data_IF_976084678663
#
_entry.id   IF_976084678663
#
_cell.length_a   1.000
_cell.length_b   1.000
_cell.length_c   1.000
_cell.angle_alpha   90.00
_cell.angle_beta   90.00
_cell.angle_gamma   90.00
#
_symmetry.space_group_name_H-M   'P 1'
#
loop_
_entity.id
_entity.type
_entity.pdbx_description
1 polymer ?
#
# COMPACT_ATOMS: atom_id res chain seq x y z
N UNK A 1 0.29 -3.78 17.90
CA UNK A 1 0.83 -5.31 17.21
C UNK A 1 0.86 -5.11 15.59
N UNK A 2 1.46 -5.68 15.31
CA UNK A 2 1.36 -6.46 13.44
C UNK A 2 1.84 -7.59 13.48
N UNK A 3 0.76 -8.21 12.88
CA UNK A 3 0.73 -9.84 12.09
C UNK A 3 0.21 -10.42 10.80
N UNK A 4 0.34 -11.33 10.02
CA UNK A 4 -0.09 -12.19 9.20
C UNK A 4 -0.64 -13.08 9.56
N UNK A 5 -0.35 -14.10 10.49
CA UNK A 5 -0.56 -15.03 10.92
C UNK A 5 -1.22 -15.26 12.19
N UNK A 6 -3.41 -15.13 11.77
CA UNK A 6 -4.18 -15.05 12.75
C UNK A 6 -3.69 -16.27 13.82
N UNK A 7 -3.17 -16.99 13.64
CA UNK A 7 -3.28 -18.25 14.46
C UNK A 7 -2.27 -18.10 15.41
N UNK A 8 -1.29 -17.04 15.06
CA UNK A 8 -0.38 -16.66 16.66
C UNK A 8 -0.93 -15.51 17.28
N UNK A 9 -1.97 -14.92 16.96
CA UNK A 9 -3.08 -14.44 17.99
C UNK A 9 -3.73 -15.35 18.60
N UNK A 10 -4.39 -16.25 17.96
CA UNK A 10 -5.09 -17.29 18.75
C UNK A 10 -4.65 -18.46 19.47
N UNK A 11 -3.27 -18.89 19.04
CA UNK A 11 -2.73 -19.43 19.92
C UNK A 11 -2.22 -19.17 21.43
N UNK A 12 -1.87 -17.83 21.53
CA UNK A 12 -0.80 -17.58 22.13
C UNK A 12 -2.02 -16.78 23.66
N UNK A 13 -1.84 -17.26 24.56
CA UNK A 13 -2.62 -16.39 25.84
C UNK A 13 -1.95 -14.88 26.17
N UNK A 14 -0.99 -14.93 26.63
CA UNK A 14 -0.60 -13.48 26.58
C UNK A 14 -0.83 -12.75 25.99
N UNK A 15 -0.24 -12.98 24.49
CA UNK A 15 -1.17 -12.20 22.84
C UNK A 15 -2.33 -11.77 23.52
N UNK A 16 -3.36 -13.03 23.19
CA UNK A 16 -4.86 -12.23 23.73
C UNK A 16 -4.94 -11.34 24.54
N UNK A 17 -4.49 -11.52 25.93
CA UNK A 17 -4.66 -10.75 26.41
C UNK A 17 -4.46 -8.96 26.72
N UNK A 18 -2.66 -8.76 25.78
CA UNK A 18 -1.98 -8.32 25.53
C UNK A 18 -2.91 -6.95 24.73
N UNK A 19 -3.61 -7.61 23.60
CA UNK A 19 -4.53 -7.25 22.80
C UNK A 19 -5.85 -6.49 22.86
N UNK A 20 -6.85 -7.46 23.69
CA UNK A 20 -7.74 -7.51 24.40
C UNK A 20 -7.90 -5.77 25.36
N UNK A 21 -6.67 -6.09 26.53
CA UNK A 21 -6.47 -4.91 27.30
C UNK A 21 -5.85 -3.54 26.79
N UNK A 22 -5.27 -3.19 25.50
CA UNK A 22 -4.65 -2.13 25.24
C UNK A 22 -4.95 -1.66 24.08
N UNK A 23 -5.45 -2.38 23.02
CA UNK A 23 -6.23 -2.00 21.24
C UNK A 23 -7.32 -0.83 21.49
N UNK A 24 -7.00 0.59 21.64
CA UNK A 24 -8.08 1.01 21.12
C UNK A 24 -7.72 1.43 19.92
N UNK A 25 -7.17 1.09 18.90
CA UNK A 25 -7.36 1.16 17.53
C UNK A 25 -7.01 0.08 16.66
N UNK A 26 -8.10 -0.26 16.35
CA UNK A 26 -7.42 -2.13 15.60
C UNK A 26 -8.23 -1.21 14.08
N UNK A 27 -6.90 -2.35 12.88
CA UNK A 27 -6.90 -1.89 11.68
C UNK A 27 -6.98 -3.21 11.13
N UNK A 28 -7.74 -3.75 10.14
CA UNK A 28 -7.84 -5.14 9.51
C UNK A 28 -7.66 -4.73 8.08
N UNK A 29 -6.64 -5.74 7.22
CA UNK A 29 -6.63 -5.88 5.63
C UNK A 29 -8.20 -6.62 5.18
N UNK A 30 -8.44 -6.96 4.01
CA UNK A 30 -9.13 -7.90 3.55
C UNK A 30 -9.30 -9.29 4.19
N UNK A 31 -10.08 -9.77 4.90
CA UNK A 31 -10.62 -11.11 6.05
C UNK A 31 -11.14 -11.93 4.97
N UNK A 32 -11.62 -11.78 4.09
CA UNK A 32 -12.40 -12.82 2.89
C UNK A 32 -11.81 -13.99 2.92
N UNK A 33 -10.79 -14.78 3.11
CA UNK A 33 -10.12 -15.93 3.11
C UNK A 33 -10.59 -16.67 5.30
N UNK A 34 -10.46 -15.69 5.90
CA UNK A 34 -10.95 -16.43 7.29
C UNK A 34 -12.46 -16.54 7.44
N UNK A 35 -13.03 -16.68 6.31
CA UNK A 35 -14.84 -16.05 7.21
C UNK A 35 -15.42 -17.37 7.63
N UNK A 36 -15.22 -18.20 7.17
CA UNK A 36 -15.45 -19.73 8.39
C UNK A 36 -14.92 -19.51 9.94
N UNK A 37 -13.65 -18.78 9.85
CA UNK A 37 -12.98 -18.73 11.57
C UNK A 37 -13.31 -17.56 12.43
N UNK A 38 -14.46 -16.43 11.44
CA UNK A 38 -14.21 -15.24 11.66
C UNK A 38 -14.85 -14.96 13.34
N UNK A 39 -15.59 -16.00 13.51
CA UNK A 39 -16.13 -15.92 15.19
C UNK A 39 -15.32 -15.49 16.08
N UNK A 40 -14.31 -16.77 16.05
CA UNK A 40 -13.19 -16.76 17.21
C UNK A 40 -12.50 -14.98 16.69
N UNK A 41 -12.22 -14.49 15.61
CA UNK A 41 -11.36 -13.12 15.33
C UNK A 41 -12.02 -12.03 16.29
N UNK A 42 -13.43 -12.46 15.68
CA UNK A 42 -14.29 -11.27 16.20
C UNK A 42 -14.69 -11.29 17.82
N UNK A 43 -14.12 -12.43 18.83
CA UNK A 43 -14.11 -12.54 19.88
C UNK A 43 -13.11 -11.90 20.34
N UNK A 44 -12.20 -12.16 19.85
CA UNK A 44 -10.76 -11.83 20.45
C UNK A 44 -10.37 -10.31 20.11
N UNK A 45 -10.89 -9.70 19.35
CA UNK A 45 -10.84 -8.26 19.09
C UNK A 45 -11.95 -7.68 19.07
N UNK A 46 -12.86 -8.02 20.22
CA UNK A 46 -14.25 -7.68 20.43
C UNK A 46 -14.76 -6.68 19.59
N UNK A 47 -15.21 -7.52 18.11
CA UNK A 47 -15.69 -6.63 17.16
C UNK A 47 -17.39 -7.02 17.24
N UNK A 48 -18.17 -6.41 17.01
CA UNK A 48 -19.42 -6.62 16.31
C UNK A 48 -19.84 -6.95 15.59
N UNK A 49 -20.91 -7.44 15.36
CA UNK A 49 -21.78 -7.92 14.01
C UNK A 49 -21.88 -6.73 12.97
N UNK A 50 -21.75 -5.76 13.09
CA UNK A 50 -21.67 -4.55 12.35
C UNK A 50 -20.14 -4.56 11.87
N UNK A 51 -19.46 -4.50 12.87
CA UNK A 51 -18.17 -4.24 12.40
C UNK A 51 -17.59 -5.66 11.30
N UNK A 52 -17.72 -6.79 11.41
CA UNK A 52 -18.05 -8.00 10.88
C UNK A 52 -18.43 -7.88 9.41
N UNK A 53 -19.69 -7.28 9.26
CA UNK A 53 -20.30 -6.33 7.96
C UNK A 53 -19.36 -5.44 6.86
N UNK A 54 -19.00 -4.93 7.69
CA UNK A 54 -18.09 -3.47 7.20
C UNK A 54 -16.72 -4.15 7.07
N UNK A 55 -15.96 -4.93 7.46
CA UNK A 55 -14.85 -5.67 7.01
C UNK A 55 -15.01 -6.57 5.94
N UNK A 56 -16.47 -7.36 5.80
CA UNK A 56 -16.38 -8.01 4.85
C UNK A 56 -16.76 -7.28 2.94
N UNK A 57 -17.03 -5.72 3.08
CA UNK A 57 -17.12 -4.96 1.86
C UNK A 57 -15.93 -4.42 1.41
N UNK A 58 -14.19 -4.82 2.14
CA UNK A 58 -13.22 -4.49 1.70
C UNK A 58 -13.16 -4.86 0.45
N UNK A 59 -12.81 -4.20 -0.53
CA UNK A 59 -12.15 -4.17 -2.16
C UNK A 59 -13.27 -4.81 -2.27
N UNK A 60 -15.19 -5.20 -2.33
CA UNK A 60 -15.80 -5.70 -2.99
C UNK A 60 -16.95 -4.56 -3.68
N UNK A 61 -16.47 -3.04 -2.87
CA UNK A 61 -17.20 -2.01 -3.37
C UNK A 61 -17.36 -1.37 -4.85
N UNK A 62 -17.74 -1.59 -6.25
CA UNK A 62 -17.08 -0.80 -6.94
C UNK A 62 -17.40 0.51 -7.16
N UNK A 63 -16.30 0.86 -6.40
CA UNK A 63 -15.74 2.32 -5.91
C UNK A 63 -14.63 3.01 -6.52
N UNK A 64 -14.14 2.52 -7.31
CA UNK A 64 -12.37 2.72 -7.54
C UNK A 64 -12.77 3.46 -9.24
N UNK A 65 -13.90 3.66 -9.52
CA UNK A 65 -14.01 4.37 -11.19
C UNK A 65 -13.51 5.69 -10.83
N UNK A 66 -12.99 6.47 -11.67
CA UNK A 66 -13.15 7.57 -11.92
C UNK A 66 -12.07 8.46 -10.40
N UNK A 67 -11.63 7.69 -9.79
CA UNK A 67 -10.51 7.68 -8.53
C UNK A 67 -9.35 7.52 -8.45
N UNK A 68 -8.53 8.22 -7.80
CA UNK A 68 -7.19 7.91 -7.23
C UNK A 68 -6.65 6.75 -6.82
N UNK A 69 -5.98 5.69 -7.27
CA UNK A 69 -5.55 4.29 -6.69
C UNK A 69 -5.26 4.51 -4.94
N UNK A 70 -6.48 3.47 -4.53
CA UNK A 70 -6.70 3.60 -3.04
C UNK A 70 -6.42 2.00 -2.70
N UNK A 71 -6.20 1.67 -1.62
CA UNK A 71 -6.20 0.48 -1.03
C UNK A 71 -6.96 0.71 0.21
N UNK A 72 -8.08 -0.47 0.72
CA UNK A 72 -8.84 -0.62 1.65
C UNK A 72 -8.69 -1.06 2.63
N UNK A 73 -8.95 0.09 4.00
CA UNK A 73 -8.77 -0.86 5.23
C UNK A 73 -9.77 -0.38 6.15
N UNK A 74 -10.03 -1.48 6.85
CA UNK A 74 -11.33 -1.14 7.99
C UNK A 74 -10.37 -0.48 9.10
N UNK A 75 -10.93 -0.12 9.88
CA UNK A 75 -10.23 1.16 10.94
C UNK A 75 -11.06 0.99 12.13
N UNK A 76 -11.40 0.58 13.30
CA UNK A 76 -11.83 0.79 14.51
C UNK A 76 -10.88 1.65 14.96
N UNK A 77 -11.94 2.52 16.30
CA UNK A 77 -11.37 3.35 17.00
C UNK A 77 -12.65 3.70 18.03
N UNK A 78 -12.20 3.00 19.29
CA UNK A 78 -12.84 2.51 20.40
C UNK A 78 -14.29 2.34 19.71
N UNK A 79 -15.26 2.62 20.06
CA UNK A 79 -17.23 3.02 19.36
C UNK A 79 -17.25 3.07 17.84
N UNK A 80 -16.41 3.86 17.46
CA UNK A 80 -16.51 4.35 15.79
C UNK A 80 -15.59 3.37 15.24
N UNK A 81 -16.18 2.53 14.18
CA UNK A 81 -15.38 1.99 12.69
C UNK A 81 -16.17 2.10 11.80
N UNK A 82 -15.37 2.16 10.61
CA UNK A 82 -15.38 2.25 9.04
C UNK A 82 -14.48 1.48 8.24
N UNK A 83 -14.88 1.61 7.26
CA UNK A 83 -13.85 0.83 5.65
C UNK A 83 -13.34 2.18 4.79
N UNK A 84 -12.29 2.23 4.79
CA UNK A 84 -11.32 3.74 4.84
C UNK A 84 -10.79 3.27 3.21
N UNK A 85 -11.09 4.37 2.66
CA UNK A 85 -9.38 4.00 1.38
C UNK A 85 -8.22 5.36 1.81
N UNK A 86 -7.30 4.39 1.46
CA UNK A 86 -6.03 4.82 1.94
C UNK A 86 -5.19 4.97 0.50
N UNK A 87 -4.41 6.15 0.59
CA UNK A 87 -4.34 6.04 -0.83
C UNK A 87 -2.66 6.70 -0.10
N UNK A 88 -1.77 6.04 -0.94
CA UNK A 88 -0.49 6.39 -0.79
C UNK A 88 0.73 7.15 -1.70
N UNK A 89 0.96 8.16 -2.18
CA UNK A 89 2.10 9.19 -2.88
C UNK A 89 2.77 8.06 -3.49
N UNK A 90 3.23 8.07 -5.11
CA UNK A 90 4.09 7.40 -6.07
C UNK A 90 5.44 7.45 -5.60
N UNK A 91 5.96 8.60 -4.75
CA UNK A 91 7.43 8.53 -4.14
C UNK A 91 7.33 7.48 -2.64
N UNK A 92 6.76 7.88 -1.72
CA UNK A 92 6.10 6.56 -1.07
C UNK A 92 6.38 4.96 -1.15
N UNK A 93 5.57 5.08 -2.16
CA UNK A 93 5.38 3.51 -2.98
C UNK A 93 6.89 3.04 -3.34
N UNK A 94 7.40 3.98 -3.92
CA UNK A 94 8.24 3.66 -4.91
C UNK A 94 9.49 3.77 -3.77
N UNK A 95 9.74 3.86 -2.61
CA UNK A 95 10.50 4.10 -1.59
C UNK A 95 10.70 2.36 -1.36
N UNK A 96 9.37 1.96 -1.23
CA UNK A 96 9.40 0.36 -0.57
C UNK A 96 9.03 -0.36 -1.48
N UNK A 97 9.59 -0.60 -2.92
CA UNK A 97 8.64 -1.45 -3.63
C UNK A 97 9.34 -2.59 -3.81
N UNK A 98 9.23 -4.07 -3.65
CA UNK A 98 9.81 -4.91 -3.90
C UNK A 98 9.85 -5.16 -5.17
N UNK A 99 8.94 -4.76 -6.56
CA UNK A 99 8.88 -5.26 -7.49
C UNK A 99 10.66 -4.82 -8.12
N UNK A 100 10.25 -6.15 -9.41
CA UNK A 100 11.80 -6.55 -9.37
C UNK A 100 12.05 -5.03 -10.60
N UNK A 101 10.86 -5.11 -11.95
CA UNK A 101 10.89 -4.50 -12.88
C UNK A 101 11.01 -3.04 -12.40
N UNK A 102 10.35 -1.95 -11.02
CA UNK A 102 10.42 -1.13 -10.56
C UNK A 102 12.09 -0.80 -10.15
N UNK A 103 12.31 -1.44 -9.48
CA UNK A 103 13.91 -1.16 -8.74
C UNK A 103 14.84 -1.30 -9.85
N UNK A 104 14.85 -1.92 -10.85
CA UNK A 104 15.53 -1.81 -12.07
C UNK A 104 15.33 -0.51 -13.16
N UNK A 105 14.34 -0.37 -12.93
CA UNK A 105 13.92 1.14 -13.77
C UNK A 105 14.36 2.08 -12.68
N UNK A 106 13.75 2.13 -11.61
CA UNK A 106 14.53 3.22 -10.76
C UNK A 106 15.92 3.32 -10.81
N UNK A 107 16.63 2.29 -10.51
CA UNK A 107 18.15 2.09 -10.85
C UNK A 107 18.05 2.85 -12.10
N UNK A 108 18.02 2.52 -13.36
CA UNK A 108 18.48 3.24 -14.26
C UNK A 108 18.46 4.87 -14.28
N UNK A 109 17.51 5.13 -14.11
CA UNK A 109 16.79 6.88 -13.91
C UNK A 109 18.10 7.52 -12.76
N UNK A 110 18.73 6.65 -11.88
CA UNK A 110 19.88 6.87 -10.59
C UNK A 110 20.97 7.27 -11.23
N UNK A 111 21.34 5.88 -12.32
CA UNK A 111 22.06 5.82 -13.26
C UNK A 111 22.66 7.25 -14.71
N UNK A 112 21.47 7.24 -15.20
CA UNK A 112 21.61 8.13 -16.07
C UNK A 112 21.87 9.42 -15.68
N UNK A 113 20.94 9.97 -14.69
CA UNK A 113 20.86 11.13 -13.99
C UNK A 113 22.04 11.62 -12.91
N UNK A 114 22.84 10.43 -12.74
CA UNK A 114 23.88 10.67 -11.38
C UNK A 114 23.47 11.55 -10.48
N UNK A 115 22.22 11.28 -9.69
CA UNK A 115 21.65 11.83 -9.06
C UNK A 115 21.50 10.67 -7.61
N UNK A 116 21.28 11.97 -6.50
CA UNK A 116 20.52 10.69 -5.35
C UNK A 116 19.44 9.91 -5.36
N UNK A 117 19.32 8.93 -4.89
CA UNK A 117 18.20 8.23 -4.59
C UNK A 117 16.99 8.86 -3.80
N UNK A 118 16.95 9.68 -3.71
CA UNK A 118 15.77 10.70 -2.91
C UNK A 118 15.34 11.24 -4.77
N UNK A 119 16.09 11.97 -5.12
CA UNK A 119 15.97 12.21 -6.45
C UNK A 119 15.56 12.03 -7.61
N UNK A 120 16.43 10.40 -7.76
CA UNK A 120 16.05 9.80 -8.51
C UNK A 120 14.48 9.09 -8.06
N UNK A 121 13.71 9.14 -7.13
CA UNK A 121 12.37 9.01 -7.42
C UNK A 121 11.41 9.85 -7.43
N UNK A 122 11.93 10.79 -7.07
CA UNK A 122 10.94 12.01 -7.52
C UNK A 122 10.99 12.37 -8.71
N UNK A 123 12.71 12.44 -9.85
CA UNK A 123 12.07 12.15 -11.21
C UNK A 123 11.38 11.11 -11.83
N UNK A 124 11.68 9.79 -11.43
CA UNK A 124 10.43 8.63 -11.69
C UNK A 124 9.19 9.22 -11.49
N UNK A 125 9.11 9.65 -10.36
CA UNK A 125 7.38 10.14 -10.03
C UNK A 125 6.71 10.68 -10.99
N UNK A 126 7.82 12.11 -10.98
CA UNK A 126 7.22 13.15 -11.85
C UNK A 126 7.12 12.52 -13.59
N UNK A 127 7.85 11.61 -13.89
CA UNK A 127 7.99 11.34 -15.29
C UNK A 127 7.25 10.04 -15.62
N UNK A 128 6.29 9.44 -14.60
CA UNK A 128 5.39 8.30 -14.22
C UNK A 128 4.19 9.18 -14.55
N UNK A 129 3.73 10.11 -13.68
CA UNK A 129 2.70 11.01 -13.93
C UNK A 129 2.73 11.65 -15.17
N UNK A 130 3.60 12.36 -15.93
CA UNK A 130 3.80 12.81 -16.96
C UNK A 130 3.28 11.84 -18.36
N UNK A 131 3.44 10.83 -17.85
CA UNK A 131 3.09 9.53 -18.68
C UNK A 131 2.04 9.05 -19.29
N UNK A 132 0.99 9.57 -17.96
CA UNK A 132 -0.75 9.14 -17.81
C UNK A 132 -0.89 8.09 -17.69
N UNK A 133 -0.01 7.26 -17.52
CA UNK A 133 0.07 5.57 -16.96
C UNK A 133 -0.55 5.47 -15.53
N UNK A 134 -1.73 4.83 -15.25
CA UNK A 134 -2.19 4.50 -14.01
C UNK A 134 -1.66 3.82 -13.18
N UNK A 135 -0.44 2.82 -13.72
CA UNK A 135 0.13 1.77 -12.74
C UNK A 135 1.48 2.02 -13.00
N UNK A 136 2.01 1.73 -11.63
CA UNK A 136 3.46 2.09 -11.53
C UNK A 136 4.47 0.72 -12.46
N UNK A 137 3.82 -0.21 -12.45
CA UNK A 137 4.63 -1.62 -13.07
C UNK A 137 4.63 -1.18 -14.65
N UNK A 138 3.87 -1.21 -15.44
CA UNK A 138 3.60 -0.91 -17.03
C UNK A 138 4.60 0.26 -17.56
N UNK A 139 4.45 1.27 -16.21
CA UNK A 139 5.61 2.41 -16.65
C UNK A 139 6.98 1.52 -16.58
N UNK A 140 7.38 1.67 -15.32
CA UNK A 140 8.38 0.74 -14.98
C UNK A 140 8.71 -0.43 -16.25
N UNK A 141 8.17 -1.16 -16.77
CA UNK A 141 8.50 -1.79 -17.91
C UNK A 141 8.83 -1.12 -19.18
N UNK A 142 7.70 0.13 -19.48
CA UNK A 142 8.12 1.08 -20.73
C UNK A 142 9.54 1.35 -20.30
N UNK A 143 9.83 1.91 -19.49
CA UNK A 143 10.96 2.60 -18.98
C UNK A 143 12.05 1.69 -19.17
N UNK A 144 12.05 0.09 -18.83
CA UNK A 144 12.91 -1.13 -18.95
C UNK A 144 13.69 -1.23 -20.10
N UNK A 145 12.31 -1.31 -21.20
CA UNK A 145 12.18 -1.36 -22.60
C UNK A 145 12.46 -0.57 -23.54
N UNK A 146 12.82 0.93 -23.00
CA UNK A 146 13.28 1.71 -24.05
C UNK A 146 15.21 1.99 -23.56
N UNK A 147 15.11 2.03 -22.15
CA UNK A 147 16.67 1.69 -21.70
C UNK A 147 16.58 2.80 -21.66
N UNK A 148 16.08 4.41 -21.14
CA UNK A 148 16.62 5.32 -21.19
C UNK A 148 15.53 5.71 -20.13
N UNK A 149 15.67 7.42 -19.65
CA UNK A 149 14.59 8.02 -19.11
C UNK A 149 13.43 8.19 -20.09
N UNK A 150 12.39 8.92 -19.66
CA UNK A 150 11.86 9.44 -21.15
C UNK A 150 10.88 10.35 -21.04
N UNK A 151 10.04 11.07 -20.32
CA UNK A 151 9.70 12.89 -20.69
C UNK A 151 10.49 13.79 -19.92
N UNK A 152 11.49 13.17 -18.86
CA UNK A 152 12.40 14.75 -18.46
C UNK A 152 12.67 14.62 -19.65
N UNK A 153 12.99 16.22 -19.79
CA UNK A 153 13.85 17.52 -20.59
C UNK A 153 14.73 17.19 -19.85
N UNK A 154 16.49 16.92 -20.36
CA UNK A 154 17.45 16.82 -19.97
C UNK A 154 17.72 18.33 -19.09
N UNK A 155 18.06 18.10 -17.45
CA UNK A 155 18.87 19.36 -17.10
C UNK A 155 19.86 19.81 -18.22
N UNK A 156 19.86 21.48 -18.69
CA UNK A 156 20.52 22.01 -19.14
C UNK A 156 22.48 21.71 -18.73
N UNK A 157 23.16 21.10 -19.61
CA UNK A 157 24.40 20.95 -18.90
C UNK A 157 24.97 22.29 -18.47
N UNK A 158 24.47 22.58 -16.53
CA UNK A 158 25.71 23.53 -16.26
C UNK A 158 27.04 23.73 -17.34
N UNK A 159 27.20 24.30 -17.83
CA UNK A 159 28.42 24.55 -18.83
C UNK A 159 29.25 25.27 -17.38
N UNK A 160 30.23 24.54 -17.12
CA UNK A 160 31.28 25.60 -16.52
C UNK A 160 32.59 24.98 -17.11
#
# INVERSE_FOLDING_TARGET
MVTQEIQDIIGSEIVKEAIINNSDVVMLLDQSKFRERFDTIKAILGLTDVDCKKIFTINRLENKEGRSFFREVFIRRGTTSGVYGVEEPHECYMTYTTERAEKEALKLYKAELQCSHKEAIERYCADWDASGISKSLPFAQKVNAAGKVLNLHQPKTKQQ
#
